data_IF_778566946400
#
_entry.id   IF_778566946400
#
_cell.length_a   1.000
_cell.length_b   1.000
_cell.length_c   1.000
_cell.angle_alpha   90.00
_cell.angle_beta   90.00
_cell.angle_gamma   90.00
#
_symmetry.space_group_name_H-M   'P 1'
#
loop_
_entity.id
_entity.type
_entity.pdbx_description
1 polymer ?
#
# COMPACT_ATOMS: atom_id res chain seq x y z
N UNK A 1 -16.10 -25.38 -1.42
CA UNK A 1 -14.75 -24.47 -1.02
C UNK A 1 -13.85 -25.40 -0.74
N UNK A 2 -12.64 -25.54 -1.21
CA UNK A 2 -11.50 -26.25 -0.95
C UNK A 2 -10.35 -25.92 -1.91
N UNK A 3 -8.98 -26.01 -1.04
CA UNK A 3 -7.97 -25.30 -0.70
C UNK A 3 -7.57 -26.68 -1.92
N UNK A 4 -6.63 -26.13 -2.90
CA UNK A 4 -5.71 -27.24 -4.15
C UNK A 4 -4.38 -26.21 -3.95
N UNK A 5 -3.86 -27.25 -4.35
CA UNK A 5 -2.21 -27.11 -4.84
C UNK A 5 -2.36 -27.47 -6.35
N UNK A 6 -1.12 -26.66 -6.88
CA UNK A 6 -0.57 -27.12 -8.22
C UNK A 6 0.64 -26.94 -8.47
N UNK A 7 1.44 -26.97 -9.35
CA UNK A 7 2.71 -27.20 -9.64
C UNK A 7 3.15 -28.24 -10.50
N UNK A 8 4.24 -28.95 -9.75
CA UNK A 8 4.54 -29.82 -10.84
C UNK A 8 3.76 -31.77 -9.92
N UNK A 9 3.29 -31.49 -8.89
CA UNK A 9 2.21 -32.08 -8.66
C UNK A 9 0.71 -31.38 -8.19
N UNK A 10 -0.36 -31.84 -8.36
CA UNK A 10 -1.67 -31.15 -8.39
C UNK A 10 -2.52 -32.05 -7.41
N UNK A 11 -3.49 -31.06 -6.86
CA UNK A 11 -4.45 -31.90 -6.03
C UNK A 11 -5.67 -31.09 -5.08
N UNK A 12 -6.12 -31.43 -4.28
CA UNK A 12 -6.97 -31.04 -3.13
C UNK A 12 -6.24 -31.44 -1.68
N UNK A 13 -6.57 -30.55 -0.94
CA UNK A 13 -6.68 -30.55 0.43
C UNK A 13 -7.70 -30.98 1.02
N UNK A 14 -7.63 -31.94 2.43
CA UNK A 14 -9.17 -32.44 2.54
C UNK A 14 -9.30 -31.12 3.23
N UNK A 15 -10.65 -30.97 3.20
CA UNK A 15 -11.87 -30.23 3.64
C UNK A 15 -11.88 -30.70 5.19
N UNK A 16 -11.90 -29.25 5.81
CA UNK A 16 -11.67 -29.79 7.51
C UNK A 16 -10.71 -30.52 8.46
N UNK A 17 -9.47 -31.38 7.50
CA UNK A 17 -8.64 -32.34 8.30
C UNK A 17 -7.25 -31.58 7.93
N UNK A 18 -6.80 -31.60 6.56
CA UNK A 18 -5.71 -30.84 6.18
C UNK A 18 -5.13 -29.48 6.36
N UNK A 19 -3.87 -29.26 6.69
CA UNK A 19 -3.50 -27.87 6.82
C UNK A 19 -3.24 -27.11 5.03
N UNK A 20 -2.76 -26.00 4.60
CA UNK A 20 -2.50 -25.67 3.58
C UNK A 20 -0.68 -25.59 3.58
N UNK A 21 0.03 -25.69 5.21
CA UNK A 21 1.36 -26.07 5.08
C UNK A 21 1.68 -27.38 5.82
N UNK A 22 1.04 -28.44 5.35
CA UNK A 22 0.91 -29.47 5.67
C UNK A 22 2.19 -30.56 5.19
N UNK A 23 2.80 -29.67 4.14
CA UNK A 23 4.43 -29.72 3.29
C UNK A 23 5.09 -29.90 4.23
N UNK A 24 5.06 -29.47 4.78
CA UNK A 24 5.72 -28.94 5.96
C UNK A 24 6.31 -29.96 7.40
N UNK A 25 5.37 -30.74 7.11
CA UNK A 25 5.51 -32.12 8.35
C UNK A 25 6.40 -33.13 7.05
N UNK A 26 6.14 -32.63 6.12
CA UNK A 26 7.24 -34.01 4.91
C UNK A 26 8.65 -33.22 5.17
N UNK A 27 9.29 -31.75 5.49
CA UNK A 27 10.03 -31.20 5.46
C UNK A 27 10.13 -30.07 4.50
N UNK A 28 8.91 -29.38 3.52
CA UNK A 28 8.68 -28.91 2.51
C UNK A 28 8.89 -27.39 3.35
N UNK A 29 9.89 -26.45 2.70
CA UNK A 29 10.40 -25.35 3.10
C UNK A 29 9.12 -24.29 2.66
N UNK A 30 8.28 -23.34 3.31
CA UNK A 30 7.53 -22.38 3.54
C UNK A 30 8.30 -21.43 2.43
N UNK A 31 7.78 -20.59 1.30
CA UNK A 31 8.46 -19.67 0.80
C UNK A 31 7.33 -18.23 1.36
N UNK A 32 7.61 -17.47 2.32
CA UNK A 32 6.88 -16.36 2.42
C UNK A 32 6.22 -16.03 0.83
N UNK A 33 5.03 -15.47 0.65
CA UNK A 33 4.81 -14.44 -0.82
C UNK A 33 5.95 -12.94 -0.99
N UNK A 34 6.60 -13.03 -1.63
CA UNK A 34 7.54 -11.62 -2.32
C UNK A 34 6.22 -10.54 -2.53
N UNK A 35 5.01 -10.97 -2.67
CA UNK A 35 4.26 -9.63 -3.14
C UNK A 35 3.11 -9.42 -1.56
N UNK A 36 2.44 -8.39 -1.56
CA UNK A 36 1.39 -7.71 -0.55
C UNK A 36 0.24 -7.86 -1.57
N UNK A 37 -0.75 -8.45 -1.90
CA UNK A 37 -2.23 -8.55 -2.29
C UNK A 37 -3.43 -7.88 -1.55
N UNK A 38 -3.39 -6.27 -2.42
CA UNK A 38 -4.53 -5.67 -1.59
C UNK A 38 -6.21 -5.71 -2.64
N UNK A 39 -6.97 -5.55 -1.51
CA UNK A 39 -8.46 -5.77 -2.10
C UNK A 39 -9.35 -4.78 -1.66
N UNK A 40 -9.83 -3.46 -2.61
CA UNK A 40 -10.43 -2.65 -2.27
C UNK A 40 -12.26 -2.77 -3.08
N UNK A 41 -13.06 -2.19 -2.19
CA UNK A 41 -14.39 -2.58 -2.93
C UNK A 41 -15.39 -1.21 -2.32
N UNK A 42 -16.43 -1.02 -2.99
CA UNK A 42 -17.27 0.22 -2.34
C UNK A 42 -17.59 0.17 -1.15
N UNK A 43 -17.62 -0.79 -0.06
CA UNK A 43 -17.95 -0.86 1.20
C UNK A 43 -16.88 -0.32 1.62
N UNK A 44 -15.73 -0.46 1.41
CA UNK A 44 -14.25 0.48 1.81
C UNK A 44 -14.44 1.87 1.55
N UNK A 45 -15.05 2.62 1.18
CA UNK A 45 -14.83 4.10 0.48
C UNK A 45 -14.99 4.86 1.86
N UNK A 46 -15.87 4.72 2.83
CA UNK A 46 -15.59 5.21 3.82
C UNK A 46 -14.97 4.88 4.84
N UNK A 47 -13.96 4.12 5.05
CA UNK A 47 -12.62 4.17 5.69
C UNK A 47 -11.45 4.67 4.66
N UNK A 48 -11.95 4.44 3.26
CA UNK A 48 -10.61 4.74 2.29
C UNK A 48 -10.62 6.54 2.91
N UNK A 49 -11.74 7.34 2.24
CA UNK A 49 -12.19 8.71 2.86
C UNK A 49 -11.68 9.14 4.48
N UNK A 50 -11.66 8.13 5.14
CA UNK A 50 -11.80 8.54 6.58
C UNK A 50 -9.64 8.61 6.78
N UNK A 51 -9.35 7.73 6.16
CA UNK A 51 -8.06 8.04 5.71
C UNK A 51 -7.44 9.01 5.21
N UNK A 52 -8.23 9.51 4.19
CA UNK A 52 -7.39 10.72 3.42
C UNK A 52 -7.94 11.87 4.19
N UNK A 53 -8.85 12.27 4.95
CA UNK A 53 -9.70 12.83 5.99
C UNK A 53 -7.90 13.39 7.00
N UNK A 54 -7.51 11.99 7.34
CA UNK A 54 -6.87 12.19 8.27
C UNK A 54 -5.00 12.78 7.94
N UNK A 55 -4.99 12.48 6.57
CA UNK A 55 -3.53 12.88 6.00
C UNK A 55 -3.73 14.27 5.78
N UNK A 56 -5.16 14.74 5.32
CA UNK A 56 -5.37 16.18 5.22
C UNK A 56 -4.64 17.03 6.36
N UNK A 57 -5.30 16.93 7.58
CA UNK A 57 -5.38 16.79 9.05
C UNK A 57 -3.47 17.00 9.65
N UNK A 58 -2.94 15.91 8.85
CA UNK A 58 -1.30 15.57 9.37
C UNK A 58 -0.70 16.23 8.43
N UNK A 59 -0.76 16.39 7.49
CA UNK A 59 -0.08 17.57 6.62
C UNK A 59 -0.66 18.87 6.11
N UNK A 60 -1.89 19.53 6.13
CA UNK A 60 -1.96 20.76 6.84
C UNK A 60 -1.70 21.88 5.55
N UNK A 61 -1.41 23.08 5.93
CA UNK A 61 -0.26 23.66 4.92
C UNK A 61 0.82 23.00 4.56
N UNK A 62 1.51 22.02 4.68
CA UNK A 62 2.54 21.03 4.27
C UNK A 62 2.17 20.74 2.90
N UNK A 63 1.16 20.29 2.62
CA UNK A 63 0.61 19.75 1.65
C UNK A 63 1.04 20.49 0.36
N UNK A 64 0.66 22.12 0.71
CA UNK A 64 1.12 22.88 -0.87
C UNK A 64 2.05 23.02 -0.47
N UNK A 65 3.31 23.62 0.45
CA UNK A 65 4.51 23.32 0.45
C UNK A 65 4.89 22.52 -0.31
N UNK A 66 4.85 21.42 -0.27
CA UNK A 66 5.14 19.79 -0.37
C UNK A 66 5.11 19.53 -2.18
N UNK A 67 4.02 20.08 -2.61
CA UNK A 67 3.49 20.18 -4.30
C UNK A 67 4.34 21.21 -4.91
N UNK A 68 4.12 22.63 -4.05
CA UNK A 68 5.30 23.62 -4.94
C UNK A 68 6.73 22.93 -5.10
N UNK A 69 7.31 22.50 -3.68
CA UNK A 69 8.09 21.92 -4.06
C UNK A 69 8.33 20.73 -5.64
N UNK A 70 7.67 19.60 -5.08
CA UNK A 70 8.28 19.04 -6.36
C UNK A 70 7.55 19.67 -7.54
N UNK A 71 7.12 20.49 -7.79
CA UNK A 71 6.83 21.06 -8.83
C UNK A 71 7.62 21.67 -9.88
N UNK A 72 8.84 22.15 -8.93
CA UNK A 72 9.98 22.69 -9.46
C UNK A 72 11.64 21.99 -9.08
N UNK A 73 11.15 21.01 -8.33
CA UNK A 73 12.66 19.73 -8.28
C UNK A 73 11.82 18.42 -8.40
N UNK A 74 12.81 18.03 -9.78
CA UNK A 74 12.71 16.37 -9.83
C UNK A 74 12.88 15.36 -9.33
N UNK A 75 13.38 15.52 -7.69
CA UNK A 75 13.92 14.61 -6.88
C UNK A 75 14.44 15.51 -5.66
N UNK A 76 14.44 14.51 -4.55
CA UNK A 76 14.85 15.64 -2.91
C UNK A 76 16.31 15.07 -2.50
N UNK A 77 16.75 15.45 -1.51
CA UNK A 77 17.96 15.45 -0.72
C UNK A 77 17.77 16.29 0.24
N UNK A 78 18.36 16.17 1.94
CA UNK A 78 18.29 17.11 2.61
C UNK A 78 18.84 18.17 1.96
N UNK A 79 20.18 18.58 1.33
CA UNK A 79 20.39 19.60 0.55
C UNK A 79 19.59 20.55 -0.41
N UNK A 80 18.41 19.85 -0.82
CA UNK A 80 17.93 20.42 -1.73
C UNK A 80 16.56 20.86 -0.98
N UNK A 81 16.68 19.90 0.21
CA UNK A 81 15.00 20.90 1.07
C UNK A 81 15.75 22.21 2.04
N UNK A 82 16.75 22.10 2.48
CA UNK A 82 17.49 23.20 3.00
C UNK A 82 17.95 24.56 2.00
N UNK A 83 17.90 23.97 0.51
CA UNK A 83 17.94 25.46 -0.39
C UNK A 83 16.81 25.83 -0.44
N UNK A 84 15.46 25.22 -0.90
CA UNK A 84 14.41 25.43 -0.58
C UNK A 84 13.81 26.23 0.65
N UNK A 85 14.76 26.41 2.04
CA UNK A 85 14.88 27.30 3.05
C UNK A 85 13.80 25.99 3.81
N UNK A 86 13.36 24.90 3.66
CA UNK A 86 12.44 23.88 4.54
C UNK A 86 13.27 22.97 5.75
N UNK A 87 13.07 23.12 6.79
CA UNK A 87 13.31 21.94 7.60
C UNK A 87 12.55 20.46 7.52
N UNK A 88 14.34 20.11 7.52
CA UNK A 88 14.40 19.11 6.78
C UNK A 88 13.63 17.58 7.56
N UNK A 89 13.52 17.57 8.76
CA UNK A 89 13.19 16.93 10.00
C UNK A 89 11.73 16.83 9.91
N UNK A 90 11.08 18.26 9.55
CA UNK A 90 9.91 17.63 9.38
C UNK A 90 8.92 17.74 8.14
N UNK A 91 9.66 17.98 6.97
CA UNK A 91 10.13 17.59 5.49
C UNK A 91 9.87 16.18 4.88
N UNK A 92 10.44 15.46 5.86
CA UNK A 92 10.39 13.85 6.14
C UNK A 92 9.50 13.40 6.71
N UNK A 93 9.37 14.03 7.88
CA UNK A 93 8.19 13.68 8.91
C UNK A 93 6.72 13.98 7.85
N UNK A 94 6.44 14.35 7.10
CA UNK A 94 5.13 14.99 6.51
C UNK A 94 5.11 14.59 4.93
N UNK A 95 6.03 13.86 4.60
CA UNK A 95 6.25 13.29 2.70
C UNK A 95 5.80 12.26 3.26
N UNK A 96 5.79 11.41 4.60
CA UNK A 96 5.13 10.44 4.47
C UNK A 96 3.82 10.22 4.44
N UNK A 97 3.11 11.40 5.48
CA UNK A 97 1.77 11.30 5.13
C UNK A 97 1.26 11.93 3.36
N UNK A 98 1.97 12.44 2.50
CA UNK A 98 2.33 13.25 1.74
C UNK A 98 2.13 11.76 0.55
N UNK A 99 2.79 10.88 0.38
CA UNK A 99 2.85 9.66 0.46
C UNK A 99 1.89 8.82 0.39
N UNK A 100 1.20 8.47 1.47
CA UNK A 100 0.01 7.69 1.86
C UNK A 100 -1.08 8.74 1.31
N UNK A 101 -1.47 10.09 1.41
CA UNK A 101 -2.35 10.65 0.62
C UNK A 101 -2.70 10.40 -0.81
N UNK A 102 -1.24 10.55 -1.82
CA UNK A 102 -1.52 9.95 -2.95
C UNK A 102 -1.57 8.76 -3.20
N UNK A 103 -1.44 7.55 -2.41
CA UNK A 103 -1.58 6.31 -2.78
C UNK A 103 -3.23 6.34 -2.32
N UNK A 104 -3.48 6.43 -1.34
CA UNK A 104 -5.29 6.72 -1.05
C UNK A 104 -6.11 7.34 -1.97
N UNK A 105 -5.51 8.55 -2.47
CA UNK A 105 -6.46 9.13 -3.81
C UNK A 105 -6.60 8.33 -5.03
N UNK A 106 -5.91 7.44 -5.44
CA UNK A 106 -5.52 6.48 -6.48
C UNK A 106 -6.39 5.49 -6.33
N UNK A 107 -6.16 4.91 -5.06
CA UNK A 107 -7.45 3.65 -4.78
C UNK A 107 -9.01 4.56 -4.83
N UNK A 108 -8.89 5.40 -4.08
CA UNK A 108 -10.52 5.76 -4.05
C UNK A 108 -10.85 5.79 -5.29
N UNK A 109 -10.14 6.85 -6.42
CA UNK A 109 -10.30 7.10 -7.44
C UNK A 109 -10.35 6.00 -8.45
N UNK A 110 -10.09 4.81 -8.04
CA UNK A 110 -9.82 3.47 -9.11
C UNK A 110 -11.16 2.75 -8.33
N UNK A 111 -11.91 2.87 -7.23
CA UNK A 111 -12.73 2.08 -6.56
C UNK A 111 -13.77 3.10 -7.06
N UNK A 112 -14.35 4.35 -7.17
CA UNK A 112 -14.62 4.75 -7.62
C UNK A 112 -15.40 4.79 -9.15
N UNK A 113 -14.31 4.17 -10.10
CA UNK A 113 -14.24 3.99 -11.42
C UNK A 113 -14.87 2.90 -11.75
N UNK A 114 -14.14 1.90 -10.80
CA UNK A 114 -14.32 0.29 -10.87
C UNK A 114 -15.00 -0.65 -9.83
N UNK A 115 -15.46 0.32 -9.18
CA UNK A 115 -16.47 -0.26 -8.06
C UNK A 115 -15.50 -1.21 -6.98
N UNK A 116 -14.38 -1.61 -7.59
CA UNK A 116 -13.22 -2.65 -6.86
C UNK A 116 -11.58 -1.90 -7.86
N UNK A 117 -11.05 -2.03 -6.34
CA UNK A 117 -9.50 -2.04 -7.08
C UNK A 117 -8.70 -2.61 -6.03
N UNK A 118 -7.95 -4.00 -6.85
CA UNK A 118 -7.15 -4.16 -6.95
C UNK A 118 -5.51 -4.65 -6.89
N UNK A 119 -4.68 -4.98 -6.14
CA UNK A 119 -3.01 -4.67 -6.67
C UNK A 119 -2.27 -5.32 -5.96
N UNK A 120 -0.90 -5.25 -6.48
CA UNK A 120 0.14 -6.23 -5.65
C UNK A 120 0.89 -5.42 -5.12
N UNK A 121 2.23 -5.20 -4.07
CA UNK A 121 2.94 -4.65 -4.02
C UNK A 121 4.41 -5.36 -3.51
N UNK A 122 5.06 -5.03 -4.21
CA UNK A 122 6.98 -5.90 -3.89
C UNK A 122 7.07 -5.88 -2.15
N UNK A 123 7.71 -6.71 -1.48
CA UNK A 123 8.02 -6.54 -0.50
C UNK A 123 9.60 -6.25 -0.29
#
# INVERSE_FOLDING_TARGET
>A
MGRYYRGDIEGKFWFGVQSSNDASFFGGEVFEPNYIEYHFNEDDLPEIKKGLDNCDKELGEWEKIIDDFFDKVDGYNDRTVEEHNLDVKVFNEKLEWYARKRLGEKIYKCVKEHKVCDFEAEL
#
